data_IF_930199426667
#
_entry.id   IF_930199426667
#
_cell.length_a   1.000
_cell.length_b   1.000
_cell.length_c   1.000
_cell.angle_alpha   90.00
_cell.angle_beta   90.00
_cell.angle_gamma   90.00
#
_symmetry.space_group_name_H-M   'P 1'
#
loop_
_entity.id
_entity.type
_entity.pdbx_description
1 polymer ?
#
# COMPACT_ATOMS: atom_id res chain seq x y z
N UNK A 1 -3.86 -4.22 -13.39
CA UNK A 1 -4.11 -5.92 -13.00
C UNK A 1 -4.97 -6.27 -11.78
N UNK A 2 -5.23 -7.20 -12.01
CA UNK A 2 -6.52 -7.73 -10.87
C UNK A 2 -6.35 -8.88 -10.11
N UNK A 3 -6.99 -9.44 -9.28
CA UNK A 3 -6.79 -11.05 -8.63
C UNK A 3 -6.32 -12.45 -9.01
N UNK A 4 -6.31 -12.06 -10.56
CA UNK A 4 -6.20 -13.60 -11.58
C UNK A 4 -4.47 -12.96 -12.37
N UNK A 5 -4.33 -11.59 -12.08
CA UNK A 5 -2.48 -11.37 -13.05
C UNK A 5 -2.26 -11.95 -12.02
N UNK A 6 -1.32 -12.73 -12.64
CA UNK A 6 0.41 -13.65 -12.44
C UNK A 6 1.38 -12.31 -12.38
N UNK A 7 1.93 -12.04 -11.45
CA UNK A 7 3.28 -11.00 -11.29
C UNK A 7 4.20 -11.57 -11.27
N UNK A 8 5.12 -11.72 -12.19
CA UNK A 8 6.68 -12.63 -12.17
C UNK A 8 7.61 -11.60 -12.23
N UNK A 9 8.64 -11.87 -10.69
CA UNK A 9 9.37 -11.36 -10.45
C UNK A 9 9.68 -11.53 -8.68
N UNK A 10 10.99 -11.09 -8.38
CA UNK A 10 11.29 -11.53 -6.72
C UNK A 10 10.97 -10.49 -6.29
N UNK A 11 9.83 -10.31 -5.19
CA UNK A 11 9.97 -9.68 -4.03
C UNK A 11 10.97 -9.14 -3.29
N UNK A 12 11.70 -7.78 -3.47
CA UNK A 12 12.70 -7.54 -3.39
C UNK A 12 12.72 -7.42 -1.76
N UNK A 13 11.97 -6.72 -1.25
CA UNK A 13 11.70 -6.03 0.45
C UNK A 13 11.65 -7.05 1.00
N UNK A 14 12.31 -7.17 2.49
CA UNK A 14 11.76 -8.40 3.02
C UNK A 14 10.33 -8.39 3.89
N UNK A 15 10.06 -7.26 4.02
CA UNK A 15 8.29 -6.67 4.37
C UNK A 15 7.67 -7.99 3.24
N UNK A 16 7.46 -7.56 2.20
CA UNK A 16 6.71 -8.35 0.71
C UNK A 16 6.88 -9.54 0.91
N UNK A 17 8.19 -9.82 1.37
CA UNK A 17 8.14 -11.64 1.51
C UNK A 17 7.98 -12.28 2.16
N UNK A 18 7.55 -11.59 3.85
CA UNK A 18 6.96 -12.08 4.76
C UNK A 18 5.52 -12.05 4.65
N UNK A 19 5.30 -10.80 3.94
CA UNK A 19 3.35 -10.97 3.13
C UNK A 19 3.20 -12.25 2.58
N UNK A 20 3.62 -12.13 1.59
CA UNK A 20 3.64 -13.75 0.69
C UNK A 20 3.49 -15.04 0.68
N UNK A 21 4.57 -14.74 1.91
CA UNK A 21 4.85 -16.40 2.35
C UNK A 21 3.51 -16.50 3.99
N UNK A 22 3.13 -15.31 4.32
CA UNK A 22 1.91 -15.14 5.52
C UNK A 22 -0.05 -15.62 4.84
N UNK A 23 0.21 -15.08 3.05
CA UNK A 23 -0.52 -15.69 2.00
C UNK A 23 -0.88 -17.30 2.04
N UNK A 24 0.45 -17.42 1.88
CA UNK A 24 0.94 -19.27 1.34
C UNK A 24 0.49 -20.22 2.74
N UNK A 25 0.80 -19.80 3.56
CA UNK A 25 0.31 -20.29 4.92
C UNK A 25 -1.56 -20.32 5.25
N UNK A 26 -1.74 -19.10 4.71
CA UNK A 26 -3.09 -18.91 4.90
C UNK A 26 -4.11 -19.78 4.00
N UNK A 27 -3.50 -19.63 2.83
CA UNK A 27 -4.12 -20.86 1.56
C UNK A 27 -3.68 -22.23 1.72
N UNK A 28 -2.96 -22.57 2.26
CA UNK A 28 -2.80 -23.89 2.66
C UNK A 28 -3.41 -24.06 3.91
N UNK A 29 -3.78 -23.41 5.06
CA UNK A 29 -4.58 -23.68 6.58
C UNK A 29 -6.12 -23.56 5.76
N UNK A 30 -6.67 -23.08 4.40
CA UNK A 30 -8.02 -23.10 4.19
C UNK A 30 -8.74 -24.63 3.83
N UNK A 31 -9.40 -24.89 4.59
CA UNK A 31 -10.19 -26.39 4.52
C UNK A 31 -9.73 -27.49 5.45
N UNK A 32 -8.59 -27.34 6.31
CA UNK A 32 -8.39 -27.48 7.38
C UNK A 32 -9.52 -28.14 8.71
N UNK A 33 -9.38 -29.17 9.23
CA UNK A 33 -10.28 -29.50 10.04
C UNK A 33 -9.87 -28.53 11.46
N UNK A 34 -11.51 -28.54 11.89
CA UNK A 34 -10.82 -27.78 13.30
C UNK A 34 -11.24 -28.37 14.13
N UNK A 35 -10.73 -28.54 16.02
CA UNK A 35 -11.30 -29.75 16.90
C UNK A 35 -12.45 -29.86 16.89
N UNK A 36 -13.64 -28.85 16.79
CA UNK A 36 -15.30 -28.80 16.90
C UNK A 36 -15.58 -29.88 15.33
N UNK A 37 -14.89 -30.18 14.35
CA UNK A 37 -15.16 -31.16 13.47
C UNK A 37 -15.78 -30.32 12.78
N UNK A 38 -15.29 -28.81 12.30
CA UNK A 38 -15.89 -28.07 10.88
C UNK A 38 -14.58 -27.87 10.55
N UNK A 39 -14.49 -27.30 9.22
CA UNK A 39 -13.23 -26.61 8.05
C UNK A 39 -13.07 -25.14 8.64
N UNK A 40 -12.07 -24.87 8.47
CA UNK A 40 -11.33 -23.86 8.74
C UNK A 40 -11.54 -22.97 7.26
N UNK A 41 -12.17 -21.79 7.46
CA UNK A 41 -12.46 -21.23 6.03
C UNK A 41 -11.66 -19.85 5.89
N UNK A 42 -11.26 -19.85 5.41
CA UNK A 42 -9.96 -18.37 5.29
C UNK A 42 -10.65 -17.52 3.64
N UNK A 43 -9.98 -16.38 3.56
CA UNK A 43 -9.62 -15.90 2.30
C UNK A 43 -8.84 -14.79 2.94
N UNK A 44 -8.45 -13.91 1.50
CA UNK A 44 -6.97 -12.68 1.73
C UNK A 44 -7.65 -11.34 1.07
N UNK A 45 -6.71 -10.21 1.91
CA UNK A 45 -7.89 -9.24 1.19
C UNK A 45 -5.87 -8.56 1.48
N UNK A 46 -5.74 -7.77 -0.05
CA UNK A 46 -4.56 -7.17 0.01
C UNK A 46 -5.08 -5.54 -0.30
N UNK A 47 -4.48 -5.05 0.89
CA UNK A 47 -4.80 -3.65 0.98
C UNK A 47 -3.28 -3.28 0.60
N UNK A 48 -3.49 -2.23 -0.45
CA UNK A 48 -2.08 -1.65 -1.30
C UNK A 48 -2.04 -0.61 -0.21
N UNK A 49 -1.70 1.09 -0.89
CA UNK A 49 -1.69 2.20 0.21
C UNK A 49 -2.83 2.82 0.58
N UNK A 50 -2.78 2.43 1.98
CA UNK A 50 -4.13 2.65 2.85
C UNK A 50 -3.35 4.08 3.53
N UNK A 51 -4.52 4.90 3.10
CA UNK A 51 -4.57 6.54 3.81
C UNK A 51 -5.57 6.60 4.79
N UNK A 52 -5.31 7.67 5.63
CA UNK A 52 -6.84 8.16 6.65
C UNK A 52 -5.94 8.38 7.98
N UNK A 53 -6.58 8.30 8.99
CA UNK A 53 -6.43 8.77 10.47
C UNK A 53 -5.09 8.18 10.35
N UNK A 54 -4.20 8.84 11.56
CA UNK A 54 -3.05 8.32 11.92
C UNK A 54 -2.07 7.83 10.88
N UNK A 55 -1.99 8.02 9.58
CA UNK A 55 -0.72 7.36 8.54
C UNK A 55 0.34 8.72 8.63
N UNK A 56 0.85 7.62 9.68
CA UNK A 56 2.43 8.41 9.56
C UNK A 56 3.39 8.98 8.57
N UNK A 57 3.30 8.44 7.05
CA UNK A 57 3.57 8.41 6.53
C UNK A 57 3.32 9.88 5.94
N UNK A 58 1.69 9.92 6.07
CA UNK A 58 1.31 11.81 5.60
C UNK A 58 1.64 12.47 6.74
N UNK A 59 1.76 11.94 7.79
CA UNK A 59 2.50 13.00 8.95
C UNK A 59 4.08 13.43 8.88
N UNK A 60 4.76 12.32 8.40
CA UNK A 60 6.06 12.73 7.93
C UNK A 60 6.25 13.74 7.32
N UNK A 61 5.35 13.31 5.53
CA UNK A 61 5.85 14.01 4.24
C UNK A 61 4.99 15.54 4.65
N UNK A 62 4.34 15.55 5.66
CA UNK A 62 3.78 17.33 6.04
C UNK A 62 4.84 17.95 6.60
N UNK A 63 5.60 17.42 7.28
CA UNK A 63 6.66 17.85 8.21
C UNK A 63 7.86 18.27 7.47
N UNK A 64 8.10 17.03 6.65
CA UNK A 64 8.71 17.56 5.57
C UNK A 64 8.67 18.84 4.04
N UNK A 65 7.44 18.40 3.91
CA UNK A 65 6.82 19.48 3.15
C UNK A 65 7.13 21.00 3.38
N UNK A 66 7.15 21.28 4.99
CA UNK A 66 6.95 22.47 6.35
C UNK A 66 8.65 22.65 6.41
N UNK A 67 9.27 21.78 6.34
CA UNK A 67 10.54 22.15 6.22
C UNK A 67 11.05 23.01 5.08
N UNK A 68 10.52 22.59 3.80
CA UNK A 68 10.70 22.73 2.50
C UNK A 68 9.37 24.38 2.21
N UNK A 69 9.52 24.95 2.74
CA UNK A 69 8.46 26.37 2.89
C UNK A 69 7.45 25.87 1.97
N UNK A 70 6.83 25.00 2.84
CA UNK A 70 5.33 24.09 2.38
C UNK A 70 5.32 23.56 0.98
N UNK A 71 6.63 22.84 -0.03
CA UNK A 71 6.84 22.43 -1.10
C UNK A 71 6.78 20.86 -0.85
N UNK A 72 5.90 20.25 -1.84
CA UNK A 72 5.78 18.98 -1.26
C UNK A 72 6.29 18.25 -2.98
N UNK A 73 7.29 17.56 -2.42
CA UNK A 73 8.39 17.21 -3.65
C UNK A 73 8.15 15.45 -4.04
N UNK A 74 7.68 15.27 -5.12
CA UNK A 74 7.29 13.63 -5.21
C UNK A 74 9.02 12.92 -6.16
N UNK A 75 8.95 11.29 -6.04
CA UNK A 75 10.09 10.91 -6.23
C UNK A 75 9.48 9.80 -7.28
N UNK A 76 8.26 9.66 -7.56
CA UNK A 76 7.43 8.70 -8.48
C UNK A 76 7.24 9.45 -10.03
N UNK A 77 7.78 9.11 -11.10
CA UNK A 77 7.61 9.13 -12.52
C UNK A 77 5.89 9.58 -12.70
N UNK A 78 5.79 10.55 -13.43
CA UNK A 78 4.34 11.01 -13.27
C UNK A 78 3.27 10.08 -14.25
N UNK A 79 3.85 9.24 -14.95
CA UNK A 79 3.19 8.21 -15.51
C UNK A 79 3.09 6.47 -14.96
N UNK A 80 3.90 7.14 -13.32
CA UNK A 80 3.34 5.72 -12.54
C UNK A 80 2.33 6.21 -11.85
N UNK A 81 1.32 4.67 -11.77
CA UNK A 81 -0.28 4.58 -11.09
C UNK A 81 0.03 3.58 -9.84
N UNK A 82 -0.75 4.17 -8.92
CA UNK A 82 -0.79 3.04 -7.59
C UNK A 82 -2.13 3.24 -7.05
N UNK A 83 -2.86 2.25 -6.71
CA UNK A 83 -4.46 2.19 -5.75
C UNK A 83 -3.97 2.76 -4.73
N UNK A 84 -4.60 4.03 -4.31
CA UNK A 84 -4.83 4.05 -2.39
C UNK A 84 -6.32 4.12 -2.14
N UNK A 85 -6.31 3.56 -0.85
CA UNK A 85 -7.82 3.56 -0.60
C UNK A 85 -7.65 3.87 1.07
N UNK A 86 -8.89 4.25 1.51
CA UNK A 86 -9.22 4.58 2.79
C UNK A 86 -9.09 3.76 3.99
N UNK A 87 -8.73 4.07 5.42
CA UNK A 87 -8.57 2.94 6.12
C UNK A 87 -10.14 2.26 6.52
N UNK A 88 -10.92 3.21 6.57
CA UNK A 88 -12.36 2.99 6.93
C UNK A 88 -13.09 2.18 6.33
N UNK A 89 -12.73 2.26 4.97
CA UNK A 89 -12.98 1.42 3.31
C UNK A 89 -12.23 0.03 3.76
N UNK A 90 -11.28 -0.01 3.41
CA UNK A 90 -10.58 -1.86 4.01
C UNK A 90 -11.08 -2.00 5.15
N UNK A 91 -11.23 -1.53 6.06
CA UNK A 91 -11.68 -2.22 7.44
C UNK A 91 -13.08 -2.57 7.42
N UNK A 92 -14.27 -1.57 6.86
CA UNK A 92 -15.48 -2.29 6.28
C UNK A 92 -15.08 -3.41 5.33
N UNK A 93 -14.39 -3.52 3.93
CA UNK A 93 -14.10 -4.95 3.41
C UNK A 93 -14.09 -5.83 4.12
N UNK A 94 -13.18 -5.62 5.10
CA UNK A 94 -13.16 -6.92 6.29
C UNK A 94 -14.03 -6.87 6.99
N UNK A 95 -14.26 -6.76 7.64
CA UNK A 95 -16.01 -6.50 8.46
C UNK A 95 -17.04 -7.52 7.04
N UNK A 96 -17.48 -7.25 5.98
CA UNK A 96 -18.10 -7.21 5.06
C UNK A 96 -17.83 -9.12 4.79
N UNK A 97 -16.28 -9.36 4.22
CA UNK A 97 -15.80 -10.24 3.76
C UNK A 97 -16.16 -11.37 5.42
N UNK A 98 -15.39 -11.41 6.36
CA UNK A 98 -15.73 -11.86 7.54
C UNK A 98 -17.09 -12.53 7.69
N UNK A 99 -18.66 -11.23 7.43
CA UNK A 99 -19.63 -11.93 7.80
C UNK A 99 -20.00 -12.83 6.54
N UNK A 100 -19.80 -12.79 5.26
CA UNK A 100 -20.08 -13.07 3.89
C UNK A 100 -18.95 -14.72 3.63
N UNK A 101 -18.17 -14.98 4.57
CA UNK A 101 -17.27 -15.82 4.64
C UNK A 101 -17.90 -17.06 5.67
N UNK A 102 -18.93 -16.35 6.17
CA UNK A 102 -20.04 -17.31 7.24
C UNK A 102 -20.89 -17.68 6.54
N UNK A 103 -22.05 -17.02 5.77
CA UNK A 103 -22.92 -17.39 4.64
C UNK A 103 -22.62 -17.79 3.87
N UNK A 104 -21.41 -17.65 3.15
CA UNK A 104 -21.40 -18.06 1.76
C UNK A 104 -19.71 -18.65 1.62
N UNK A 105 -19.65 -19.72 2.49
CA UNK A 105 -18.33 -20.40 2.86
C UNK A 105 -17.58 -20.71 1.08
N UNK A 106 -18.33 -20.98 0.56
CA UNK A 106 -18.19 -22.20 -0.53
C UNK A 106 -17.79 -21.41 -1.83
N UNK A 107 -18.30 -19.79 -1.57
CA UNK A 107 -17.87 -18.81 -2.40
C UNK A 107 -16.72 -17.90 -2.19
N UNK A 108 -16.29 -18.17 -0.79
CA UNK A 108 -15.38 -16.94 -0.51
C UNK A 108 -13.69 -17.56 0.06
N UNK A 109 -14.29 -18.72 0.91
CA UNK A 109 -12.91 -19.64 1.19
C UNK A 109 -11.90 -20.04 -0.09
N UNK A 110 -10.46 -19.30 0.46
CA UNK A 110 -9.30 -19.71 -0.22
C UNK A 110 -9.62 -18.61 -1.60
N UNK A 111 -10.44 -17.42 -1.54
CA UNK A 111 -10.37 -16.38 -2.53
C UNK A 111 -9.40 -15.65 -1.88
N UNK A 112 -8.74 -14.71 -3.12
CA UNK A 112 -8.37 -13.13 -2.53
C UNK A 112 -8.68 -12.55 -3.25
N UNK A 113 -8.86 -11.25 -2.49
CA UNK A 113 -9.30 -10.00 -3.10
C UNK A 113 -8.39 -8.55 -2.57
N UNK A 114 -8.52 -7.40 -3.68
CA UNK A 114 -8.07 -6.55 -3.42
C UNK A 114 -9.28 -5.44 -2.84
N UNK A 115 -8.56 -4.75 -1.86
CA UNK A 115 -9.12 -3.23 -1.69
C UNK A 115 -9.54 -2.32 -2.61
N UNK A 116 -10.48 -1.72 -2.56
CA UNK A 116 -10.84 -0.50 -3.37
C UNK A 116 -11.57 0.46 -3.11
N UNK A 117 -12.21 1.59 -3.63
CA UNK A 117 -12.41 2.40 -3.32
C UNK A 117 -12.76 3.73 -4.58
N UNK A 118 -13.46 4.73 -4.22
CA UNK A 118 -13.49 5.90 -4.92
C UNK A 118 -13.21 6.87 -4.99
N UNK A 119 -11.60 7.09 -4.83
CA UNK A 119 -10.52 7.53 -4.73
C UNK A 119 -10.06 8.31 -6.52
N UNK A 120 -9.79 9.03 -6.44
CA UNK A 120 -10.43 9.71 -7.87
C UNK A 120 -9.46 9.84 -8.74
N UNK A 121 -8.32 9.57 -8.49
CA UNK A 121 -6.38 9.47 -9.62
C UNK A 121 -6.26 8.11 -9.00
N UNK A 122 -5.59 7.15 -9.55
CA UNK A 122 -4.22 6.72 -9.18
C UNK A 122 -2.77 7.24 -9.03
N UNK A 123 -2.64 8.89 -9.68
CA UNK A 123 -1.08 9.57 -9.62
C UNK A 123 -0.97 9.62 -7.94
N UNK A 124 -0.43 9.05 -6.96
CA UNK A 124 -0.30 8.86 -5.65
C UNK A 124 0.66 10.02 -5.32
N UNK A 125 1.07 10.91 -6.18
CA UNK A 125 1.70 12.26 -5.49
C UNK A 125 0.62 13.34 -5.82
N UNK A 126 -0.51 12.99 -6.10
CA UNK A 126 -1.63 14.36 -6.22
C UNK A 126 -2.49 13.97 -5.71
N UNK A 127 -2.50 12.38 -4.52
CA UNK A 127 -3.64 12.17 -3.92
C UNK A 127 -3.26 12.66 -2.34
N UNK A 128 -1.28 12.53 -2.46
CA UNK A 128 -0.76 12.93 -1.23
C UNK A 128 -0.96 14.54 -1.10
N UNK A 129 -0.86 14.97 -2.06
CA UNK A 129 -1.05 16.84 -2.24
C UNK A 129 -2.54 17.06 -1.71
N UNK A 130 -3.12 16.61 -2.56
CA UNK A 130 -4.90 17.04 -2.15
C UNK A 130 -5.20 16.36 -0.55
N UNK A 131 -4.92 15.71 -0.25
CA UNK A 131 -4.44 15.58 1.38
C UNK A 131 -4.29 16.38 2.23
N UNK A 132 -3.01 16.89 1.70
CA UNK A 132 -2.06 17.69 2.81
C UNK A 132 -2.81 19.28 2.35
N UNK A 133 -3.03 19.86 0.95
CA UNK A 133 -3.57 20.78 1.30
C UNK A 133 -5.29 20.89 1.49
N UNK A 134 -5.92 20.01 1.34
CA UNK A 134 -6.91 20.05 1.83
C UNK A 134 -6.70 20.30 4.19
N UNK A 135 -5.93 19.94 4.46
CA UNK A 135 -5.60 20.38 5.85
C UNK A 135 -4.48 21.54 5.95
N UNK A 136 -3.93 22.04 4.82
CA UNK A 136 -2.97 23.41 4.75
C UNK A 136 -3.25 24.17 3.40
N UNK A 137 -3.90 24.27 3.09
CA UNK A 137 -3.50 25.09 1.68
C UNK A 137 -2.32 25.71 1.52
N UNK A 138 -1.29 26.05 2.39
CA UNK A 138 -0.26 26.39 2.05
C UNK A 138 0.96 25.74 1.43
N UNK A 139 0.45 24.26 1.57
CA UNK A 139 1.39 23.40 0.85
C UNK A 139 0.93 22.78 -0.60
N UNK A 140 1.98 23.22 -1.15
CA UNK A 140 1.57 23.41 -2.87
C UNK A 140 2.80 22.02 -2.97
N UNK A 141 2.24 21.40 -4.43
CA UNK A 141 2.85 20.33 -5.10
C UNK A 141 4.38 21.25 -6.07
N UNK A 142 5.40 20.09 -5.63
CA UNK A 142 6.88 20.66 -5.81
C UNK A 142 7.34 20.31 -7.28
N UNK A 143 8.33 20.11 -7.53
CA UNK A 143 8.81 19.30 -8.71
C UNK A 143 9.08 17.67 -8.24
N UNK A 144 9.05 17.14 -9.38
CA UNK A 144 9.50 15.72 -9.68
C UNK A 144 11.22 15.77 -9.28
N UNK A 145 11.31 14.52 -8.67
CA UNK A 145 12.64 14.55 -8.63
C UNK A 145 13.39 13.06 -8.98
N UNK A 146 14.38 13.44 -10.52
CA UNK A 146 15.00 12.64 -10.93
C UNK A 146 15.58 11.12 -10.14
N UNK A 147 15.12 9.92 -11.02
CA UNK A 147 16.03 9.14 -10.11
C UNK A 147 17.34 9.15 -10.17
N UNK A 148 18.40 9.67 -10.90
CA UNK A 148 19.44 9.36 -11.04
C UNK A 148 20.12 10.41 -9.50
N UNK A 149 18.90 11.55 -9.58
CA UNK A 149 19.73 11.79 -8.18
C UNK A 149 19.24 11.44 -6.61
N UNK A 150 18.45 10.23 -6.78
CA UNK A 150 18.22 9.81 -5.32
C UNK A 150 18.90 8.73 -5.63
N UNK A 151 19.36 7.78 -6.54
CA UNK A 151 20.21 7.02 -6.68
C UNK A 151 21.45 7.47 -6.52
N UNK A 152 22.26 8.64 -6.85
CA UNK A 152 23.67 9.02 -6.32
C UNK A 152 23.47 8.87 -4.95
N UNK A 153 22.39 9.67 -4.10
CA UNK A 153 22.62 9.76 -2.97
C UNK A 153 22.40 8.52 -1.33
N UNK A 154 21.61 7.36 -2.66
CA UNK A 154 22.05 6.22 -1.94
C UNK A 154 23.24 5.95 -1.81
N UNK A 155 23.82 5.85 -3.11
CA UNK A 155 25.06 5.41 -3.25
C UNK A 155 26.40 6.54 -2.40
N UNK A 156 25.71 7.78 -1.93
CA UNK A 156 26.59 8.51 -1.09
C UNK A 156 26.62 8.48 0.18
N UNK A 157 25.39 7.63 0.41
CA UNK A 157 24.92 7.45 1.79
C UNK A 157 25.49 5.89 2.02
N UNK A 158 25.48 5.47 1.22
CA UNK A 158 26.44 3.46 1.61
C UNK A 158 27.52 3.96 1.63
N UNK A 159 28.31 4.56 1.17
CA UNK A 159 29.58 4.89 1.07
C UNK A 159 29.81 5.81 2.57
N UNK A 160 29.82 6.32 3.20
CA UNK A 160 29.19 7.61 4.08
C UNK A 160 29.04 6.00 5.26
N UNK A 161 27.89 5.04 5.31
CA UNK A 161 27.64 4.50 5.98
C UNK A 161 28.66 3.06 6.42
N UNK A 162 29.62 3.07 5.27
CA UNK A 162 30.50 1.99 5.40
C UNK A 162 31.82 2.81 6.26
N UNK A 163 32.27 4.19 5.78
CA UNK A 163 33.06 4.95 6.33
C UNK A 163 32.87 4.99 8.11
N UNK A 164 31.46 5.29 8.48
CA UNK A 164 31.37 5.59 9.60
C UNK A 164 30.73 4.37 10.31
N UNK A 165 30.52 3.19 10.23
CA UNK A 165 30.15 1.93 10.55
C UNK A 165 30.83 1.57 11.88
N UNK A 166 32.44 1.93 12.28
CA UNK A 166 33.13 1.12 13.41
C UNK A 166 33.05 2.11 14.16
N UNK A 167 32.53 3.34 13.98
CA UNK A 167 32.09 4.56 14.96
C UNK A 167 30.37 4.75 15.61
N UNK A 168 29.79 4.57 14.40
CA UNK A 168 28.11 4.98 14.21
C UNK A 168 27.69 4.11 13.37
N UNK A 169 26.25 3.13 14.00
CA UNK A 169 25.34 2.87 13.19
C UNK A 169 24.57 3.78 12.83
N UNK A 170 24.94 4.72 11.92
CA UNK A 170 23.58 5.26 11.47
C UNK A 170 22.34 4.79 10.86
N UNK A 171 21.36 5.53 11.18
CA UNK A 171 19.73 4.46 10.42
C UNK A 171 19.53 4.52 8.78
N UNK A 172 18.94 3.35 8.75
CA UNK A 172 18.97 3.53 7.05
C UNK A 172 18.45 4.53 6.31
N UNK A 173 18.39 5.26 5.28
CA UNK A 173 18.01 6.69 4.37
C UNK A 173 16.91 5.28 3.49
N UNK A 174 16.62 5.62 2.31
CA UNK A 174 16.43 4.96 1.30
C UNK A 174 17.12 4.12 1.12
N UNK A 175 16.72 2.84 0.70
CA UNK A 175 17.27 1.95 -0.43
C UNK A 175 17.17 1.67 -1.69
N UNK A 176 17.95 0.69 -2.99
CA UNK A 176 17.85 0.66 -4.17
C UNK A 176 15.93 -0.01 -3.95
N UNK A 177 16.21 -1.14 -3.49
CA UNK A 177 14.91 -2.11 -3.83
C UNK A 177 13.24 -1.22 -3.11
N UNK A 178 13.82 -0.18 -2.28
CA UNK A 178 12.37 0.89 -2.21
C UNK A 178 12.25 1.66 -3.39
N UNK A 179 13.50 2.37 -3.51
CA UNK A 179 13.25 3.09 -4.58
C UNK A 179 13.06 3.13 -5.85
N UNK A 180 13.04 1.45 -6.08
CA UNK A 180 12.26 0.32 -7.63
C UNK A 180 11.24 0.50 -7.12
N UNK A 181 10.50 0.23 -5.89
CA UNK A 181 8.92 0.27 -5.62
C UNK A 181 7.80 1.13 -5.21
N UNK A 182 8.80 2.88 -5.40
CA UNK A 182 8.53 3.88 -5.74
C UNK A 182 7.83 4.45 -6.88
N UNK A 183 9.20 4.10 -7.81
CA UNK A 183 8.85 4.13 -9.30
C UNK A 183 8.24 3.42 -10.14
N UNK A 184 8.16 2.15 -9.69
CA UNK A 184 7.14 0.99 -10.20
C UNK A 184 5.63 1.16 -10.33
N UNK A 185 5.11 1.20 -11.19
CA UNK A 185 3.36 1.19 -11.23
C UNK A 185 3.16 -0.49 -10.45
N UNK A 186 1.88 0.20 -9.79
CA UNK A 186 1.42 -0.77 -8.68
C UNK A 186 0.02 -0.83 -8.75
N UNK A 187 -0.94 -0.46 -10.33
CA UNK A 187 -2.56 -0.39 -10.51
C UNK A 187 -2.87 -1.55 -10.72
N UNK A 188 -4.62 -1.88 -9.65
CA UNK A 188 -5.07 -2.52 -10.14
C UNK A 188 -6.58 -2.16 -10.39
N UNK A 189 -7.18 -2.91 -11.50
CA UNK A 189 -9.00 -2.73 -11.46
C UNK A 189 -9.75 -4.25 -11.15
N UNK A 190 -10.89 -4.17 -10.17
CA UNK A 190 -11.24 -5.27 -9.99
C UNK A 190 -12.80 -4.87 -9.79
N UNK A 191 -13.89 -5.90 -9.92
CA UNK A 191 -15.19 -5.68 -9.42
C UNK A 191 -15.41 -7.32 -8.31
N UNK A 192 -14.28 -8.11 -8.25
CA UNK A 192 -14.45 -9.50 -7.55
C UNK A 192 -15.19 -9.03 -6.06
N UNK A 193 -14.89 -8.14 -5.36
CA UNK A 193 -15.63 -8.18 -3.71
C UNK A 193 -16.76 -8.06 -4.14
N UNK A 194 -17.50 -6.86 -5.03
CA UNK A 194 -18.73 -6.28 -5.15
C UNK A 194 -19.37 -7.76 -5.83
N UNK A 195 -19.07 -8.57 -6.63
CA UNK A 195 -19.56 -9.46 -7.05
C UNK A 195 -19.56 -10.62 -5.89
N UNK A 196 -18.80 -10.56 -5.44
CA UNK A 196 -18.92 -12.05 -4.19
C UNK A 196 -19.56 -11.58 -3.01
N UNK A 197 -19.20 -10.64 -2.48
CA UNK A 197 -20.06 -10.51 -1.10
C UNK A 197 -21.03 -8.50 -1.07
N UNK A 198 -20.94 -8.17 -2.65
CA UNK A 198 -21.54 -7.14 -2.36
C UNK A 198 -21.07 -5.79 -1.67
N UNK A 199 -19.71 -5.91 -1.49
CA UNK A 199 -19.19 -4.63 -1.16
C UNK A 199 -18.78 -3.65 -2.18
N UNK A 200 -19.19 -2.29 -1.45
CA UNK A 200 -19.17 -1.25 -1.96
C UNK A 200 -18.77 -0.59 -0.87
N UNK A 201 -18.09 0.69 -0.99
CA UNK A 201 -17.27 1.74 -0.05
C UNK A 201 -18.25 2.48 1.07
N UNK A 202 -17.51 2.53 2.21
CA UNK A 202 -18.71 2.76 3.31
C UNK A 202 -18.31 4.40 3.11
N UNK A 203 -16.99 4.97 3.09
CA UNK A 203 -17.04 6.61 2.85
C UNK A 203 -16.58 7.14 1.22
N UNK A 204 -17.13 7.92 0.53
CA UNK A 204 -17.34 8.42 -0.40
C UNK A 204 -15.80 9.23 -0.31
N UNK A 205 -15.05 9.54 -1.28
CA UNK A 205 -13.51 9.93 -1.42
C UNK A 205 -13.77 11.38 -0.67
N UNK A 206 -15.06 11.83 -0.45
CA UNK A 206 -15.60 13.67 0.13
C UNK A 206 -15.39 13.35 1.70
N UNK A 207 -15.64 12.07 2.58
CA UNK A 207 -16.01 11.92 3.38
C UNK A 207 -14.49 11.10 3.83
N UNK A 208 -13.55 11.02 3.55
CA UNK A 208 -12.39 9.95 3.18
C UNK A 208 -11.39 11.02 3.91
#
# INVERSE_FOLDING_TARGET
>A
GNEDTKYSGEVELPYGKTKVMAEKLVLEANGKKLSNGDKLRTCIIRANTVYGEKATFLQELYLLAKARDGVLNYLEPENTERNYTYVGNVAWMHVLAARNLKLKPDLLAGQVYYSYDDTPTRKGFLIRHQLLSSLDPSVRLGSHIPYWKMWLLIQLHRIIKVILYPFWKPKPFLNLPLLNTIVTTFSYETDKASRHFGYKPLFTWKES
#
